data_IF_487770207199
#
_entry.id   IF_487770207199
#
_cell.length_a   1.000
_cell.length_b   1.000
_cell.length_c   1.000
_cell.angle_alpha   90.00
_cell.angle_beta   90.00
_cell.angle_gamma   90.00
#
_symmetry.space_group_name_H-M   'P 1'
#
loop_
_entity.id
_entity.type
_entity.pdbx_description
1 polymer ?
#
# COMPACT_ATOMS: atom_id res chain seq x y z
N UNK A 1 6.86 9.56 7.10
CA UNK A 1 7.98 9.66 5.45
C UNK A 1 7.06 9.50 4.03
N UNK A 2 7.77 10.43 3.16
CA UNK A 2 6.24 10.51 2.00
C UNK A 2 7.34 9.96 0.86
N UNK A 3 6.75 9.57 0.20
CA UNK A 3 6.58 8.14 -0.99
C UNK A 3 5.32 8.83 -2.20
N UNK A 4 5.54 8.62 -3.14
CA UNK A 4 4.63 8.33 -3.82
C UNK A 4 4.17 9.53 -5.25
N UNK A 5 3.12 9.00 -5.93
CA UNK A 5 2.35 10.07 -6.66
C UNK A 5 1.64 11.40 -6.03
N UNK A 6 0.46 10.29 -5.29
CA UNK A 6 -0.80 11.67 -4.80
C UNK A 6 -0.33 11.31 -2.99
N UNK A 7 0.21 10.78 -2.62
CA UNK A 7 0.53 10.72 -1.22
C UNK A 7 0.73 9.67 -0.89
N UNK A 8 1.99 9.52 0.46
CA UNK A 8 2.21 8.30 0.80
C UNK A 8 2.01 8.56 1.96
N UNK A 9 2.31 7.80 3.24
CA UNK A 9 2.26 8.32 4.37
C UNK A 9 2.89 7.16 5.43
N UNK A 10 3.04 7.19 6.35
CA UNK A 10 3.54 6.65 7.48
C UNK A 10 2.58 6.80 8.56
N UNK A 11 2.74 6.02 8.78
CA UNK A 11 1.08 6.85 9.95
C UNK A 11 -0.12 7.07 9.99
N UNK A 12 -1.10 6.55 11.50
CA UNK A 12 -2.44 5.97 10.78
C UNK A 12 -2.94 7.71 10.88
N UNK A 13 -2.52 8.82 11.25
CA UNK A 13 -2.98 10.27 11.50
C UNK A 13 -2.84 11.60 10.26
N UNK A 14 -2.00 10.46 9.47
CA UNK A 14 -1.91 11.77 7.71
C UNK A 14 -3.13 11.57 7.47
N UNK A 15 -3.73 12.44 6.82
CA UNK A 15 -5.09 12.85 6.35
C UNK A 15 -4.78 12.25 4.70
N UNK A 16 -5.63 10.78 4.85
CA UNK A 16 -5.49 10.36 2.93
C UNK A 16 -6.58 10.67 2.30
N UNK A 17 -8.02 11.43 2.66
CA UNK A 17 -9.14 11.15 2.42
C UNK A 17 -9.33 11.48 1.23
N UNK A 18 -8.53 12.16 0.68
CA UNK A 18 -8.21 13.02 -0.97
C UNK A 18 -7.81 12.45 -1.60
N UNK A 19 -6.81 11.60 -1.00
CA UNK A 19 -5.23 10.78 -2.05
C UNK A 19 -6.50 9.92 -3.05
N UNK A 20 -5.68 9.93 -4.49
CA UNK A 20 -6.56 8.96 -5.29
C UNK A 20 -5.35 8.31 -5.36
N UNK A 21 -4.63 7.77 -4.95
CA UNK A 21 -3.64 6.95 -4.97
C UNK A 21 -2.15 6.51 -3.68
N UNK A 22 -1.71 5.84 -3.40
CA UNK A 22 -1.24 5.63 -1.83
C UNK A 22 -0.44 4.48 -2.15
N UNK A 23 0.86 5.03 -2.13
CA UNK A 23 1.41 3.50 -1.50
C UNK A 23 2.25 3.28 -0.52
N UNK A 24 2.02 2.44 -0.09
CA UNK A 24 2.50 1.40 1.31
C UNK A 24 3.87 0.67 1.15
N UNK A 25 4.67 1.21 1.39
CA UNK A 25 5.68 0.60 1.81
C UNK A 25 6.25 0.05 3.08
N UNK A 26 6.92 -1.32 2.80
CA UNK A 26 6.88 -1.97 3.77
C UNK A 26 5.56 -2.55 4.61
N UNK A 27 4.72 -3.16 4.10
CA UNK A 27 3.20 -2.91 4.55
C UNK A 27 3.27 -4.41 5.07
N UNK A 28 4.52 -5.22 5.56
CA UNK A 28 4.24 -6.27 6.24
C UNK A 28 3.22 -7.07 5.97
N UNK A 29 2.13 -7.35 6.99
CA UNK A 29 1.25 -8.11 7.00
C UNK A 29 -0.28 -7.27 6.54
N UNK A 30 0.02 -5.96 6.64
CA UNK A 30 -0.60 -5.23 5.73
C UNK A 30 -1.94 -4.35 6.13
N UNK A 31 -1.50 -4.63 7.91
CA UNK A 31 -2.05 -3.78 8.39
C UNK A 31 -2.91 -2.19 8.26
N UNK A 32 -1.91 -1.26 7.80
CA UNK A 32 -1.50 -0.40 7.45
C UNK A 32 -2.03 0.11 6.57
N UNK A 33 -1.85 -0.63 5.29
CA UNK A 33 -2.68 -0.78 4.09
C UNK A 33 -4.49 -0.82 4.28
N UNK A 34 -4.71 -2.01 5.35
CA UNK A 34 -6.28 -1.95 5.22
C UNK A 34 -6.89 -0.60 6.33
N UNK A 35 -6.18 -0.01 6.99
CA UNK A 35 -6.74 1.13 7.41
C UNK A 35 -6.68 2.00 6.99
N UNK A 36 -5.32 2.72 5.65
CA UNK A 36 -5.87 3.64 5.12
C UNK A 36 -6.88 2.91 4.09
N UNK A 37 -7.18 2.39 3.45
CA UNK A 37 -8.21 1.87 2.60
C UNK A 37 -9.79 2.09 3.21
N UNK A 38 -9.65 1.76 4.30
CA UNK A 38 -10.75 2.52 5.11
C UNK A 38 -11.34 3.79 5.15
N UNK A 39 -10.40 4.39 5.67
CA UNK A 39 -10.13 6.42 5.63
C UNK A 39 -10.28 6.70 3.86
N UNK A 40 -10.17 6.42 3.29
CA UNK A 40 -9.61 6.70 1.86
C UNK A 40 -10.71 5.83 0.69
N UNK A 41 -10.87 6.26 -0.51
CA UNK A 41 -11.42 5.88 -1.53
C UNK A 41 -10.04 5.64 -2.28
N UNK A 42 -8.93 5.67 -1.84
CA UNK A 42 -7.76 5.72 -2.85
C UNK A 42 -7.32 3.94 -3.66
N UNK A 43 -7.08 3.66 -4.25
CA UNK A 43 -6.04 2.77 -4.97
C UNK A 43 -4.81 2.94 -3.60
N UNK A 44 -4.61 1.37 -3.80
CA UNK A 44 -3.30 1.59 -2.56
C UNK A 44 -2.70 0.50 -3.38
N UNK A 45 -1.39 0.17 -3.64
CA UNK A 45 -0.42 -0.35 -3.92
C UNK A 45 0.60 -0.28 -2.39
N UNK A 46 0.19 -1.97 -1.78
CA UNK A 46 1.17 -2.09 -0.85
C UNK A 46 2.39 -3.19 -1.17
N UNK A 47 3.53 -2.39 -0.99
CA UNK A 47 4.75 -3.36 -1.37
C UNK A 47 5.90 -4.39 -0.21
N UNK A 48 6.34 -4.97 -0.48
CA UNK A 48 6.86 -5.69 0.98
C UNK A 48 8.04 -6.53 0.30
N UNK A 49 9.18 -6.45 1.17
CA UNK A 49 10.66 -7.73 0.52
C UNK A 49 10.14 -8.86 0.90
N UNK A 50 9.69 -9.17 1.92
CA UNK A 50 9.33 -10.11 2.50
C UNK A 50 8.40 -10.84 1.99
N UNK A 51 8.77 -12.24 1.13
CA UNK A 51 7.67 -13.13 0.72
C UNK A 51 7.17 -13.65 1.69
N UNK A 52 6.99 -13.92 2.47
CA UNK A 52 6.02 -14.57 3.88
C UNK A 52 5.38 -13.70 4.21
N UNK A 53 5.94 -12.61 4.56
CA UNK A 53 4.70 -11.51 4.64
C UNK A 53 3.90 -10.71 3.75
N UNK A 54 4.55 -10.50 2.54
CA UNK A 54 3.85 -10.37 1.35
C UNK A 54 2.52 -11.32 0.89
N UNK A 55 2.80 -12.59 1.52
CA UNK A 55 1.76 -13.46 1.04
C UNK A 55 0.27 -13.77 2.54
N UNK A 56 0.94 -13.17 3.34
CA UNK A 56 0.27 -12.87 4.55
C UNK A 56 -0.46 -11.88 4.05
N UNK A 57 -0.07 -10.62 3.86
CA UNK A 57 -0.91 -9.09 3.61
C UNK A 57 -1.88 -9.29 2.58
N UNK A 58 -1.61 -9.93 1.22
CA UNK A 58 -2.38 -10.32 0.25
C UNK A 58 -3.47 -11.28 0.59
N UNK A 59 -3.42 -12.01 1.68
CA UNK A 59 -4.58 -12.85 2.34
C UNK A 59 -5.34 -11.73 2.78
N UNK A 60 -5.07 -10.96 3.57
CA UNK A 60 -5.24 -9.67 4.49
C UNK A 60 -6.64 -9.07 3.23
N UNK A 61 -5.76 -8.91 2.87
CA UNK A 61 -6.60 -7.98 1.20
C UNK A 61 -7.80 -8.49 1.13
N UNK A 62 -7.19 -9.58 0.47
CA UNK A 62 -8.38 -10.19 -0.53
C UNK A 62 -9.54 -10.64 0.37
N UNK A 63 -9.22 -10.79 2.13
CA UNK A 63 -10.37 -10.97 2.81
C UNK A 63 -11.36 -9.67 3.56
N UNK A 64 -10.86 -8.69 2.76
CA UNK A 64 -11.28 -7.62 3.34
C UNK A 64 -12.70 -6.81 2.29
N UNK A 65 -13.39 -5.82 3.19
CA UNK A 65 -14.27 -5.06 2.06
C UNK A 65 -13.46 -4.59 1.09
N UNK A 66 -12.12 -3.91 1.27
CA UNK A 66 -11.61 -3.39 0.16
C UNK A 66 -11.01 -4.08 -0.84
N UNK A 67 -11.27 -5.49 -1.41
CA UNK A 67 -9.62 -6.10 -1.84
C UNK A 67 -9.88 -5.64 -3.12
N UNK A 68 -10.42 -5.10 -3.93
CA UNK A 68 -10.91 -4.76 -5.16
C UNK A 68 -9.62 -3.42 -4.89
N UNK A 69 -9.41 -2.42 -4.43
CA UNK A 69 -8.42 -1.56 -4.32
C UNK A 69 -7.12 -1.24 -3.44
N UNK A 70 -6.61 -2.47 -3.14
CA UNK A 70 -5.81 -3.01 -2.88
C UNK A 70 -4.68 -3.80 -3.35
N UNK A 71 -3.84 -3.27 -4.13
CA UNK A 71 -2.67 -4.92 -4.14
C UNK A 71 -1.40 -4.96 -3.67
N UNK A 72 -1.38 -6.09 -2.86
CA UNK A 72 -0.06 -6.50 -2.51
C UNK A 72 1.12 -6.83 -3.50
N UNK A 73 2.07 -6.48 -3.59
CA UNK A 73 3.42 -6.56 -4.55
C UNK A 73 4.39 -7.21 -3.48
N UNK A 74 4.88 -8.20 -3.68
CA UNK A 74 6.35 -8.66 -3.25
C UNK A 74 7.69 -8.06 -3.74
N UNK A 75 7.99 -6.68 -3.91
CA UNK A 75 8.95 -6.15 -4.36
C UNK A 75 9.96 -5.16 -3.69
N UNK A 76 10.89 -4.65 -4.09
CA UNK A 76 11.61 -3.58 -3.38
C UNK A 76 11.22 -2.45 -3.62
N UNK A 77 11.38 -1.14 -2.75
CA UNK A 77 11.00 0.17 -3.53
C UNK A 77 11.96 0.27 -4.54
N UNK A 78 13.15 0.33 -4.55
CA UNK A 78 14.04 0.22 -5.70
C UNK A 78 13.05 -0.63 -6.92
N UNK A 79 13.11 -1.61 -7.04
CA UNK A 79 12.27 -2.02 -8.06
C UNK A 79 11.63 -2.18 -8.60
N UNK A 80 10.22 -1.36 -7.50
CA UNK A 80 8.82 -1.09 -8.15
C UNK A 80 9.37 0.17 -8.70
N UNK A 81 10.26 0.90 -8.36
CA UNK A 81 10.55 2.67 -8.69
C UNK A 81 11.05 2.44 -10.43
N UNK A 82 11.90 1.04 -10.89
CA UNK A 82 12.05 0.90 -11.95
C UNK A 82 11.18 0.76 -12.80
N UNK A 83 9.78 -0.38 -12.56
CA UNK A 83 8.74 -0.11 -13.55
C UNK A 83 7.96 0.72 -13.39
N UNK A 84 8.19 1.95 -12.45
CA UNK A 84 7.15 3.05 -12.54
C UNK A 84 8.34 4.18 -12.62
N UNK A 85 8.12 4.59 -13.97
CA UNK A 85 9.18 5.87 -14.27
C UNK A 85 8.79 7.11 -13.40
N UNK A 86 7.11 6.94 -12.96
CA UNK A 86 6.80 8.50 -12.62
C UNK A 86 7.14 8.61 -11.30
N UNK A 87 7.67 7.51 -10.32
CA UNK A 87 7.54 7.48 -9.30
C UNK A 87 8.62 8.50 -8.53
#
# INVERSE_FOLDING_TARGET
>A
MKVGTDGVLLGAWTDVRQSKSILDIGTGTGLIALMLAQRSSAEITAIEIDEAATTQASDNFAGSPWASRITGIHTSLQDFRKGHNSL
#
